data_IF_468380167546
#
_entry.id   IF_468380167546
#
_cell.length_a   1.000
_cell.length_b   1.000
_cell.length_c   1.000
_cell.angle_alpha   90.00
_cell.angle_beta   90.00
_cell.angle_gamma   90.00
#
_symmetry.space_group_name_H-M   'P 1'
#
loop_
_entity.id
_entity.type
_entity.pdbx_description
1 polymer ?
#
# COMPACT_ATOMS: atom_id res chain seq x y z
N UNK A 1 1.33 39.44 -59.65
CA UNK A 1 1.48 37.29 -60.09
C UNK A 1 0.43 37.21 -59.32
N UNK A 2 -0.69 36.68 -59.91
CA UNK A 2 -1.61 35.50 -58.95
C UNK A 2 -0.78 34.12 -58.88
N UNK A 3 -0.50 33.70 -58.28
CA UNK A 3 0.28 32.42 -57.42
C UNK A 3 -0.80 31.40 -57.89
N UNK A 4 -0.77 30.26 -58.44
CA UNK A 4 -1.43 29.52 -59.17
C UNK A 4 -2.17 28.71 -58.07
N UNK A 5 -3.06 28.27 -57.94
CA UNK A 5 -4.02 26.80 -56.75
C UNK A 5 -3.36 25.96 -56.65
N UNK A 6 -2.31 25.09 -57.88
CA UNK A 6 -1.66 24.50 -57.45
C UNK A 6 -0.54 24.64 -56.37
N UNK A 7 0.27 25.67 -56.16
CA UNK A 7 1.16 26.32 -55.50
C UNK A 7 0.70 26.29 -54.32
N UNK A 8 -0.75 27.05 -53.94
CA UNK A 8 -1.28 27.44 -52.63
C UNK A 8 -1.75 25.94 -52.11
N UNK A 9 -2.21 25.07 -52.84
CA UNK A 9 -2.62 23.57 -52.44
C UNK A 9 -1.02 22.86 -51.62
N UNK A 10 0.03 22.85 -52.41
CA UNK A 10 1.39 22.02 -52.32
C UNK A 10 1.70 23.35 -50.84
N UNK A 11 1.88 24.00 -50.59
CA UNK A 11 1.69 25.19 -48.92
C UNK A 11 1.39 24.96 -48.22
N UNK A 12 -0.43 24.68 -48.33
CA UNK A 12 -1.16 24.55 -47.28
C UNK A 12 -1.00 22.69 -46.83
N UNK A 13 -0.81 21.64 -48.01
CA UNK A 13 -0.56 20.68 -47.43
C UNK A 13 1.24 20.21 -46.52
N UNK A 14 2.17 21.31 -47.15
CA UNK A 14 3.37 21.22 -46.18
C UNK A 14 3.08 21.37 -45.36
N UNK A 15 2.05 22.66 -44.83
CA UNK A 15 2.05 23.06 -43.40
C UNK A 15 1.23 22.54 -42.50
N UNK A 16 0.36 21.50 -42.98
CA UNK A 16 -0.39 20.68 -42.21
C UNK A 16 0.66 19.23 -42.06
N UNK A 17 1.49 19.17 -42.88
CA UNK A 17 2.11 17.79 -42.47
C UNK A 17 3.45 18.04 -41.54
N UNK A 18 4.17 19.76 -41.35
CA UNK A 18 4.76 20.13 -40.34
C UNK A 18 4.28 20.15 -38.98
N UNK A 19 2.69 20.72 -38.81
CA UNK A 19 2.07 21.08 -37.89
C UNK A 19 1.84 19.65 -37.07
N UNK A 20 1.45 18.60 -37.70
CA UNK A 20 1.18 17.33 -37.50
C UNK A 20 2.54 16.46 -36.60
N UNK A 21 3.84 16.82 -37.61
CA UNK A 21 5.44 16.28 -37.08
C UNK A 21 5.33 17.17 -35.14
N UNK A 22 4.64 18.16 -35.44
CA UNK A 22 5.25 19.26 -34.06
C UNK A 22 4.43 18.43 -33.22
N UNK A 23 2.83 18.43 -33.64
CA UNK A 23 2.01 17.36 -32.60
C UNK A 23 2.07 16.13 -32.12
N UNK A 24 3.25 14.84 -32.86
CA UNK A 24 3.53 13.60 -32.62
C UNK A 24 4.80 13.67 -31.61
N UNK A 25 5.77 14.92 -32.23
CA UNK A 25 6.77 15.15 -31.28
C UNK A 25 6.41 15.99 -30.10
N UNK A 26 5.54 16.69 -29.75
CA UNK A 26 5.00 17.01 -28.50
C UNK A 26 4.17 15.92 -27.46
N UNK A 27 3.84 15.04 -28.26
CA UNK A 27 2.85 13.77 -27.88
C UNK A 27 4.07 12.82 -27.20
N UNK A 28 4.84 12.83 -27.94
CA UNK A 28 6.34 11.45 -27.79
C UNK A 28 6.91 12.08 -26.31
N UNK A 29 7.19 13.52 -26.30
CA UNK A 29 7.98 14.55 -25.70
C UNK A 29 7.50 13.93 -24.11
N UNK A 30 6.33 14.36 -24.10
CA UNK A 30 5.09 14.14 -23.15
C UNK A 30 4.95 12.52 -22.44
N UNK A 31 4.83 12.18 -23.00
CA UNK A 31 5.18 9.92 -22.97
C UNK A 31 6.36 10.01 -21.85
N UNK A 32 7.63 10.73 -22.56
CA UNK A 32 8.73 10.26 -22.08
C UNK A 32 8.93 10.66 -20.70
N UNK A 33 8.46 12.26 -20.85
CA UNK A 33 8.50 12.89 -19.58
C UNK A 33 8.09 12.10 -18.18
N UNK A 34 6.76 12.06 -18.34
CA UNK A 34 5.40 10.79 -17.78
C UNK A 34 6.34 9.60 -17.14
N UNK A 35 7.15 9.07 -18.11
CA UNK A 35 8.01 7.17 -17.85
C UNK A 35 9.05 8.06 -16.86
N UNK A 36 9.59 9.22 -17.34
CA UNK A 36 11.13 9.32 -16.79
C UNK A 36 10.86 10.03 -15.30
N UNK A 37 9.36 10.68 -15.28
CA UNK A 37 8.87 11.17 -13.86
C UNK A 37 8.76 10.14 -12.77
N UNK A 38 8.01 8.61 -13.32
CA UNK A 38 8.20 7.29 -12.90
C UNK A 38 9.21 6.76 -12.18
N UNK A 39 9.92 6.65 -13.29
CA UNK A 39 11.81 6.24 -12.94
C UNK A 39 12.04 7.00 -12.08
N UNK A 40 12.03 8.22 -12.02
CA UNK A 40 12.56 9.12 -10.88
C UNK A 40 12.28 9.09 -9.57
N UNK A 41 10.79 8.72 -9.56
CA UNK A 41 10.02 8.30 -7.87
C UNK A 41 10.09 7.06 -7.48
N UNK A 42 10.92 6.18 -8.15
CA UNK A 42 11.51 4.84 -8.21
C UNK A 42 12.59 5.50 -7.48
N UNK A 43 12.53 5.65 -6.24
CA UNK A 43 13.72 5.27 -5.35
C UNK A 43 14.35 4.56 -5.67
N UNK A 44 16.05 4.76 -5.94
CA UNK A 44 16.83 3.59 -5.76
C UNK A 44 16.40 2.61 -4.57
N UNK A 45 15.98 1.95 -4.68
CA UNK A 45 16.45 0.75 -3.77
C UNK A 45 17.21 0.42 -2.50
N UNK A 46 17.58 1.64 -1.83
CA UNK A 46 18.91 1.35 -1.40
C UNK A 46 18.82 0.12 -0.59
N UNK A 47 19.46 -0.93 -0.52
CA UNK A 47 19.59 -2.11 -0.02
C UNK A 47 20.31 -1.47 1.26
N UNK A 48 19.39 -1.34 2.24
CA UNK A 48 20.09 -1.16 3.69
C UNK A 48 21.20 -2.43 3.96
N UNK A 49 22.45 -1.94 3.99
CA UNK A 49 23.84 -3.25 4.05
C UNK A 49 23.25 -4.07 5.10
N UNK A 50 23.01 -5.82 5.06
CA UNK A 50 23.86 -6.62 6.35
C UNK A 50 22.99 -6.37 7.14
N UNK A 51 21.52 -6.37 7.13
CA UNK A 51 20.85 -7.37 8.42
C UNK A 51 20.91 -8.60 7.41
N UNK A 52 21.22 -9.53 7.58
CA UNK A 52 20.59 -11.40 7.80
C UNK A 52 19.22 -11.08 8.00
N UNK A 53 18.28 -11.59 6.57
CA UNK A 53 16.97 -10.94 6.80
C UNK A 53 16.00 -12.65 7.55
N UNK A 54 16.21 -12.19 8.95
CA UNK A 54 16.21 -12.95 9.48
C UNK A 54 14.43 -12.97 9.49
N UNK A 55 13.73 -14.22 9.33
CA UNK A 55 12.45 -14.21 9.07
C UNK A 55 12.16 -14.70 10.38
N UNK A 56 11.62 -13.69 11.30
CA UNK A 56 10.98 -14.06 12.35
C UNK A 56 10.13 -13.17 13.08
N UNK A 57 9.12 -12.48 12.12
CA UNK A 57 8.46 -11.58 12.15
C UNK A 57 6.94 -12.52 11.45
N UNK A 58 5.72 -12.48 12.06
CA UNK A 58 4.76 -13.00 11.61
C UNK A 58 3.40 -11.65 11.23
N UNK A 59 2.87 -12.01 10.99
CA UNK A 59 1.35 -10.88 10.54
C UNK A 59 0.52 -12.29 11.04
N UNK A 60 -0.78 -11.48 12.34
CA UNK A 60 -1.78 -12.03 12.67
C UNK A 60 -3.05 -11.17 12.45
N UNK A 61 -3.95 -11.74 12.33
CA UNK A 61 -5.41 -11.37 12.71
C UNK A 61 -6.09 -11.99 14.10
N UNK A 62 -6.91 -10.98 14.70
CA UNK A 62 -7.58 -11.31 15.96
C UNK A 62 -9.11 -10.98 15.20
N UNK A 63 -10.06 -11.79 15.05
CA UNK A 63 -11.43 -12.02 14.74
C UNK A 63 -12.13 -12.43 16.00
N UNK A 64 -13.77 -11.97 15.88
CA UNK A 64 -14.76 -12.42 16.85
C UNK A 64 -14.38 -14.02 16.70
N UNK A 65 -15.00 -14.76 17.86
CA UNK A 65 -15.68 -15.82 18.10
C UNK A 65 -16.50 -16.28 17.10
N UNK A 66 -16.64 -17.57 16.25
CA UNK A 66 -17.83 -17.72 15.28
C UNK A 66 -18.13 -16.81 14.20
N UNK A 67 -17.35 -15.64 14.19
CA UNK A 67 -17.64 -14.31 13.06
C UNK A 67 -16.83 -14.74 11.95
N UNK A 68 -17.46 -14.74 10.68
CA UNK A 68 -16.52 -14.98 9.65
C UNK A 68 -16.59 -13.53 8.60
N UNK A 69 -17.15 -12.69 9.31
CA UNK A 69 -16.66 -11.54 8.30
C UNK A 69 -15.07 -10.99 8.50
N UNK A 70 -14.70 -10.68 7.20
CA UNK A 70 -13.02 -10.64 6.75
C UNK A 70 -13.09 -9.40 7.06
N UNK A 71 -13.89 -8.27 7.16
CA UNK A 71 -13.38 -6.87 7.25
C UNK A 71 -13.74 -6.66 8.80
N UNK A 72 -14.56 -7.34 9.36
CA UNK A 72 -14.38 -7.59 11.05
C UNK A 72 -13.29 -8.02 11.59
N UNK A 73 -12.13 -7.81 11.06
CA UNK A 73 -10.65 -8.18 11.83
C UNK A 73 -9.87 -7.07 12.77
N UNK A 74 -8.89 -7.55 13.38
CA UNK A 74 -7.81 -6.90 13.53
C UNK A 74 -6.94 -6.80 13.18
N UNK A 75 -5.63 -6.38 12.16
CA UNK A 75 -4.25 -6.93 11.68
C UNK A 75 -3.16 -6.51 12.65
N UNK A 76 -2.42 -7.14 13.16
CA UNK A 76 -1.26 -6.74 13.28
C UNK A 76 0.30 -7.57 12.57
N UNK A 77 1.20 -7.26 13.04
CA UNK A 77 2.43 -7.85 13.38
C UNK A 77 3.05 -7.34 13.93
N UNK A 78 4.06 -8.95 14.49
CA UNK A 78 4.88 -8.98 15.82
C UNK A 78 6.21 -9.92 15.16
N UNK A 79 7.41 -10.30 16.07
CA UNK A 79 8.40 -10.66 16.43
C UNK A 79 8.34 -12.09 17.05
N UNK A 80 7.11 -11.92 18.15
CA UNK A 80 7.20 -12.92 18.84
C UNK A 80 5.16 -13.17 19.00
N UNK A 81 4.79 -14.03 18.24
CA UNK A 81 3.30 -14.04 18.28
C UNK A 81 3.13 -14.47 19.94
N UNK A 82 3.38 -15.88 20.34
CA UNK A 82 3.15 -16.03 21.78
C UNK A 82 3.09 -14.77 22.94
N UNK A 83 4.40 -14.54 22.80
CA UNK A 83 4.02 -13.11 24.04
C UNK A 83 3.25 -12.18 23.39
N UNK A 84 3.02 -11.64 21.75
CA UNK A 84 1.90 -10.96 21.93
C UNK A 84 0.51 -11.41 21.68
N UNK A 85 0.21 -12.84 21.90
CA UNK A 85 -1.34 -13.34 22.12
C UNK A 85 -1.44 -12.67 23.60
N UNK A 86 -0.51 -12.76 24.37
CA UNK A 86 -0.92 -13.14 26.12
C UNK A 86 -1.14 -11.66 26.16
N UNK A 87 0.50 -10.89 25.52
CA UNK A 87 0.05 -9.12 25.80
C UNK A 87 -1.43 -8.76 25.44
N UNK A 88 -1.78 -9.39 24.32
CA UNK A 88 -3.35 -8.79 23.93
C UNK A 88 -4.90 -9.01 25.11
N UNK A 89 -4.61 -10.84 25.67
CA UNK A 89 -5.30 -11.04 26.45
C UNK A 89 -5.22 -10.21 27.51
N UNK A 90 -4.18 -10.18 28.50
CA UNK A 90 -4.17 -9.88 29.49
C UNK A 90 -4.25 -7.94 29.23
N UNK A 91 -4.22 -7.07 28.52
CA UNK A 91 -4.58 -6.33 28.08
C UNK A 91 -6.28 -5.98 27.98
N UNK A 92 -6.97 -6.96 27.49
CA UNK A 92 -8.25 -6.47 27.53
C UNK A 92 -9.23 -7.18 28.62
N UNK A 93 -8.71 -8.03 29.09
CA UNK A 93 -8.97 -8.37 30.73
C UNK A 93 -8.74 -7.27 31.67
N UNK A 94 -8.15 -6.43 31.47
CA UNK A 94 -7.58 -5.60 32.27
C UNK A 94 -8.23 -4.55 31.65
N UNK A 95 -9.12 -4.31 31.02
CA UNK A 95 -9.71 -2.92 30.54
C UNK A 95 -8.43 -2.19 30.06
N UNK A 96 -7.36 -2.05 29.26
CA UNK A 96 -6.09 -1.41 29.29
C UNK A 96 -5.69 -1.65 27.49
N UNK A 97 -6.29 -2.21 26.94
CA UNK A 97 -6.38 -2.39 25.39
C UNK A 97 -5.71 -1.05 24.80
N UNK A 98 -4.44 -0.72 24.19
CA UNK A 98 -4.95 0.26 23.68
C UNK A 98 -5.82 0.86 22.08
N UNK A 99 -5.67 -0.06 21.72
CA UNK A 99 -7.06 -0.18 20.53
C UNK A 99 -8.35 -0.26 20.97
N UNK A 100 -8.40 0.86 21.42
CA UNK A 100 -10.47 0.91 22.04
C UNK A 100 -11.62 0.26 21.55
N UNK A 101 -11.31 -0.02 19.86
CA UNK A 101 -12.01 -0.54 19.47
C UNK A 101 -12.43 -2.09 19.49
N UNK A 102 -11.06 -3.00 19.77
CA UNK A 102 -10.92 -4.28 20.69
C UNK A 102 -11.39 -4.34 22.06
N UNK A 103 -11.37 -3.27 22.62
CA UNK A 103 -11.16 -3.42 24.28
C UNK A 103 -13.35 -3.02 24.56
N UNK A 104 -14.00 -1.80 23.72
CA UNK A 104 -15.14 -1.57 23.79
C UNK A 104 -16.05 -3.18 23.42
N UNK A 105 -15.36 -3.53 22.35
CA UNK A 105 -16.03 -5.64 21.45
C UNK A 105 -16.34 -6.48 22.61
N UNK A 106 -14.60 -6.39 23.21
CA UNK A 106 -14.28 -7.23 24.80
C UNK A 106 -15.57 -7.05 25.87
N UNK A 107 -15.50 -5.46 26.02
CA UNK A 107 -16.79 -5.17 26.90
C UNK A 107 -17.97 -5.46 26.86
N UNK A 108 -18.33 -5.35 25.44
CA UNK A 108 -19.74 -5.75 24.78
C UNK A 108 -20.03 -7.25 25.32
N UNK A 109 -19.10 -7.88 25.65
CA UNK A 109 -18.99 -9.73 25.57
C UNK A 109 -18.37 -10.60 24.61
N UNK A 110 -17.72 -9.70 23.51
CA UNK A 110 -17.29 -10.40 22.19
C UNK A 110 -15.98 -11.27 22.90
N UNK A 111 -15.79 -12.30 22.32
CA UNK A 111 -14.46 -13.33 22.34
C UNK A 111 -13.95 -13.35 21.16
N UNK A 112 -12.34 -13.49 21.13
CA UNK A 112 -11.84 -13.41 20.19
C UNK A 112 -10.89 -14.41 19.93
N UNK A 113 -10.80 -14.87 18.77
CA UNK A 113 -9.39 -15.64 18.19
C UNK A 113 -8.36 -14.76 17.49
N UNK A 114 -7.24 -15.34 18.14
CA UNK A 114 -5.69 -15.10 17.06
C UNK A 114 -5.19 -16.01 16.50
N UNK A 115 -5.19 -15.51 15.02
CA UNK A 115 -4.67 -16.29 14.07
C UNK A 115 -3.06 -15.99 13.32
N UNK A 116 -2.30 -16.62 13.61
CA UNK A 116 -1.06 -16.12 12.48
C UNK A 116 -1.28 -16.76 10.73
N UNK A 117 -1.40 -15.75 10.07
CA UNK A 117 -1.14 -15.60 8.97
C UNK A 117 0.09 -16.29 7.97
N UNK A 118 0.15 -17.25 7.31
CA UNK A 118 1.05 -18.03 6.96
C UNK A 118 2.37 -18.16 7.67
N UNK A 119 3.72 -17.85 6.65
CA UNK A 119 4.87 -18.59 7.34
C UNK A 119 5.55 -17.67 7.82
N UNK A 120 6.82 -17.13 8.60
CA UNK A 120 7.71 -16.12 8.98
C UNK A 120 8.16 -15.36 7.87
N UNK A 121 7.37 -14.06 7.82
CA UNK A 121 8.74 -12.99 7.22
C UNK A 121 9.63 -12.54 7.55
N UNK A 122 10.10 -11.87 6.90
CA UNK A 122 11.41 -10.73 7.24
C UNK A 122 10.07 -9.17 7.90
N UNK A 123 10.90 -8.74 8.29
CA UNK A 123 10.13 -7.00 8.79
C UNK A 123 9.39 -5.99 7.67
N UNK A 124 10.17 -6.57 6.63
CA UNK A 124 9.63 -5.43 5.79
C UNK A 124 8.85 -6.27 5.07
N UNK A 125 8.56 -7.49 4.39
CA UNK A 125 7.33 -8.13 4.04
C UNK A 125 6.17 -8.41 4.91
N UNK A 126 6.56 -8.08 6.09
CA UNK A 126 5.05 -8.66 7.55
C UNK A 126 4.45 -7.09 7.07
N UNK A 127 5.08 -5.90 7.75
CA UNK A 127 4.62 -4.84 7.36
C UNK A 127 3.96 -4.57 6.04
N UNK A 128 4.95 -4.66 4.96
CA UNK A 128 4.09 -4.80 3.52
C UNK A 128 2.59 -5.25 3.46
N UNK A 129 3.12 -6.78 3.90
CA UNK A 129 1.81 -7.36 3.97
C UNK A 129 0.75 -6.89 4.75
N UNK A 130 1.24 -6.49 5.67
CA UNK A 130 -0.06 -5.83 7.22
C UNK A 130 -0.68 -4.51 6.39
N UNK A 131 0.12 -3.93 5.42
CA UNK A 131 -0.06 -2.50 4.51
C UNK A 131 -1.25 -3.16 3.31
N UNK A 132 -0.79 -3.92 2.75
CA UNK A 132 -1.65 -4.74 2.19
C UNK A 132 -3.22 -5.14 2.62
N UNK A 133 -3.70 -5.88 3.57
CA UNK A 133 -4.52 -5.98 4.23
C UNK A 133 -5.62 -4.84 5.08
N UNK A 134 -4.68 -4.10 5.56
CA UNK A 134 -5.26 -2.73 5.98
C UNK A 134 -4.69 -1.62 5.46
N UNK A 135 -5.51 -0.87 4.32
CA UNK A 135 -4.89 0.24 3.91
C UNK A 135 -4.45 1.50 4.68
N UNK A 136 -5.73 1.50 4.96
CA UNK A 136 -6.90 2.60 5.48
C UNK A 136 -6.47 2.51 6.79
N UNK A 137 -7.43 3.84 7.35
CA UNK A 137 -7.77 4.04 8.80
C UNK A 137 -9.04 3.28 8.69
N UNK A 138 -9.17 3.36 10.19
CA UNK A 138 -10.59 2.51 10.65
C UNK A 138 -10.90 1.53 9.66
N UNK A 139 -10.28 0.46 9.50
CA UNK A 139 -10.35 -0.74 8.85
C UNK A 139 -10.69 -1.77 9.95
N UNK A 140 -11.73 -2.47 10.09
CA UNK A 140 -12.36 -3.48 10.93
C UNK A 140 -12.17 -3.13 12.56
N UNK A 141 -11.20 -3.60 13.31
CA UNK A 141 -11.01 -3.58 14.49
C UNK A 141 -9.53 -2.31 14.43
N UNK A 142 -8.95 -2.47 13.54
CA UNK A 142 -7.88 -0.93 13.10
C UNK A 142 -8.29 0.13 13.42
N UNK A 143 -7.69 1.16 14.48
CA UNK A 143 -7.66 2.56 14.46
C UNK A 143 -6.56 3.36 13.16
N UNK A 144 -5.74 2.34 12.77
CA UNK A 144 -4.50 3.20 11.82
C UNK A 144 -4.67 2.39 10.86
N UNK A 145 -4.19 3.24 9.70
CA UNK A 145 -3.54 2.56 8.67
C UNK A 145 -2.20 1.14 8.43
N UNK A 146 -2.16 0.35 7.82
CA UNK A 146 -0.62 -0.94 7.92
C UNK A 146 0.51 -0.08 7.24
N UNK A 147 1.76 -0.49 7.72
CA UNK A 147 3.25 -0.80 7.39
C UNK A 147 4.00 -0.01 7.78
N UNK A 148 5.38 -0.19 7.61
CA UNK A 148 6.18 0.65 8.51
C UNK A 148 5.86 1.92 8.16
N UNK A 149 5.57 3.31 9.70
CA UNK A 149 5.69 4.12 9.77
C UNK A 149 6.76 4.99 9.58
N UNK A 150 6.93 6.16 8.46
CA UNK A 150 7.47 6.75 7.57
C UNK A 150 8.00 6.06 6.49
N UNK A 151 7.81 5.10 6.03
CA UNK A 151 7.60 4.65 4.61
C UNK A 151 6.22 4.51 4.27
N UNK A 152 6.19 5.52 3.38
CA UNK A 152 4.75 5.37 2.02
C UNK A 152 5.19 4.46 1.52
N UNK A 153 4.32 3.45 0.87
CA UNK A 153 4.08 2.27 0.14
C UNK A 153 3.10 2.47 -1.09
#
# INVERSE_FOLDING_TARGET
MNLSSEVVSTMVGLSIFVLLGFILAYWLFTCAMKQWHYIKNLEPFYEQPNSYSVRNHSVYIIKVEGENDPDRVYVGVTNNFARRLNEHKEQLERGKHKNHNLQEAYEQGHRFMMHRLGREYTKLEAYGKEHQLRPRWNMGFNIAAGGLRGIHY
#
